data_IF_148937231413
#
_entry.id   IF_148937231413
#
_cell.length_a   1.000
_cell.length_b   1.000
_cell.length_c   1.000
_cell.angle_alpha   90.00
_cell.angle_beta   90.00
_cell.angle_gamma   90.00
#
_symmetry.space_group_name_H-M   'P 1'
#
loop_
_entity.id
_entity.type
_entity.pdbx_description
1 polymer ?
#
# COMPACT_ATOMS: atom_id res chain seq x y z
N UNK A 1 17.23 22.72 20.47
CA UNK A 1 17.92 22.97 18.87
C UNK A 1 17.60 22.91 17.30
N UNK A 2 17.82 21.54 17.36
CA UNK A 2 16.87 20.58 16.27
C UNK A 2 15.25 21.00 16.01
N UNK A 3 14.56 20.73 17.29
CA UNK A 3 12.83 22.00 17.21
C UNK A 3 12.87 22.69 16.93
N UNK A 4 13.89 23.78 17.44
CA UNK A 4 13.55 25.33 17.86
C UNK A 4 14.15 25.74 15.82
N UNK A 5 15.13 25.20 15.44
CA UNK A 5 15.19 25.32 13.90
C UNK A 5 13.93 25.25 13.26
N UNK A 6 13.44 23.93 12.66
CA UNK A 6 12.33 23.24 12.47
C UNK A 6 10.99 24.33 12.79
N UNK A 7 10.67 25.00 13.69
CA UNK A 7 9.24 25.82 14.51
C UNK A 7 9.95 26.96 13.42
N UNK A 8 11.37 27.80 13.79
CA UNK A 8 11.60 28.56 13.16
C UNK A 8 11.56 29.08 11.37
N UNK A 9 11.72 27.66 10.47
CA UNK A 9 11.45 27.34 9.33
C UNK A 9 9.72 27.52 8.92
N UNK A 10 8.83 26.79 10.43
CA UNK A 10 7.85 26.73 9.61
C UNK A 10 7.61 28.24 9.82
N UNK A 11 7.73 28.95 10.85
CA UNK A 11 7.39 30.12 10.93
C UNK A 11 7.74 31.06 9.90
N UNK A 12 9.09 31.38 9.49
CA UNK A 12 9.67 31.74 7.94
C UNK A 12 9.30 31.60 6.80
N UNK A 13 8.38 30.15 6.33
CA UNK A 13 7.68 29.79 5.59
C UNK A 13 6.50 30.38 5.65
N UNK A 14 5.60 30.12 6.83
CA UNK A 14 4.29 30.84 6.66
C UNK A 14 3.86 32.65 6.66
N UNK A 15 5.08 32.60 7.08
CA UNK A 15 5.33 34.37 6.52
C UNK A 15 5.15 34.83 5.59
N UNK A 16 6.39 33.80 4.58
CA UNK A 16 6.53 34.05 3.22
C UNK A 16 5.58 33.95 2.38
N UNK A 17 4.76 32.55 2.12
CA UNK A 17 4.27 32.10 1.40
C UNK A 17 2.61 31.38 2.43
N UNK A 18 2.58 31.68 3.99
CA UNK A 18 1.06 31.27 3.76
C UNK A 18 1.31 29.82 4.46
N UNK A 19 0.16 29.49 4.74
CA UNK A 19 0.07 27.59 5.47
C UNK A 19 0.38 26.94 4.21
N UNK A 20 0.25 27.15 2.85
CA UNK A 20 0.13 26.61 1.78
C UNK A 20 1.51 26.46 0.93
N UNK A 21 2.56 26.82 1.76
CA UNK A 21 3.92 26.91 1.67
C UNK A 21 4.89 25.70 2.25
N UNK A 22 3.91 24.97 2.87
CA UNK A 22 4.36 23.93 4.39
C UNK A 22 3.30 22.50 3.76
N UNK A 23 4.30 21.49 3.25
CA UNK A 23 3.84 20.27 2.78
C UNK A 23 3.89 19.17 4.18
N UNK A 24 3.26 18.73 4.52
CA UNK A 24 3.43 17.50 5.22
C UNK A 24 3.31 16.30 4.89
N UNK A 25 4.49 15.86 3.53
CA UNK A 25 4.64 14.06 3.22
C UNK A 25 5.05 13.67 4.13
N UNK A 26 4.32 12.56 5.08
CA UNK A 26 4.89 11.30 5.33
C UNK A 26 4.67 10.15 4.28
N UNK A 27 5.87 9.33 4.66
CA UNK A 27 5.88 7.78 3.70
C UNK A 27 5.32 6.96 4.26
N UNK A 28 4.86 5.89 3.65
CA UNK A 28 4.25 4.71 4.42
C UNK A 28 5.03 4.27 5.08
N UNK A 29 5.57 4.65 6.50
CA UNK A 29 6.12 4.15 7.69
C UNK A 29 5.53 3.39 8.25
N UNK A 30 4.65 2.36 7.98
CA UNK A 30 3.74 1.23 8.41
C UNK A 30 4.37 0.58 9.41
N UNK A 31 5.51 0.65 10.05
CA UNK A 31 5.94 -0.34 11.08
C UNK A 31 7.23 0.22 12.16
N UNK A 32 7.77 1.89 12.00
CA UNK A 32 8.74 2.51 12.02
C UNK A 32 8.22 2.74 13.85
N UNK A 33 6.88 4.14 13.98
CA UNK A 33 6.59 4.51 15.32
C UNK A 33 5.42 4.49 16.03
N UNK A 34 6.05 4.98 17.25
CA UNK A 34 4.56 4.11 18.53
C UNK A 34 3.50 4.39 17.92
N UNK A 35 2.53 3.48 17.62
CA UNK A 35 0.95 3.66 17.69
C UNK A 35 0.96 2.77 15.62
N UNK A 36 1.69 2.39 15.71
CA UNK A 36 1.41 1.63 14.35
C UNK A 36 0.73 2.26 13.20
N UNK A 37 0.34 1.89 12.30
CA UNK A 37 -0.08 2.16 10.66
C UNK A 37 -1.55 3.67 10.40
N UNK A 38 -1.81 3.89 11.91
CA UNK A 38 -2.87 4.82 11.62
C UNK A 38 -2.42 5.87 12.47
N UNK A 39 -1.58 5.64 13.77
CA UNK A 39 -0.99 6.58 14.90
C UNK A 39 -0.07 7.88 14.45
N UNK A 40 0.53 7.73 13.45
CA UNK A 40 1.97 8.44 13.43
C UNK A 40 1.48 9.63 12.52
N UNK A 41 0.49 10.03 11.53
CA UNK A 41 -0.29 10.97 11.15
C UNK A 41 -1.04 12.03 11.47
N UNK A 42 -1.68 10.93 12.39
CA UNK A 42 -2.92 12.13 13.39
C UNK A 42 -2.32 13.00 13.92
N UNK A 43 -0.74 12.32 15.02
CA UNK A 43 -0.49 13.42 15.78
C UNK A 43 0.37 14.35 15.56
N UNK A 44 0.98 14.70 14.22
CA UNK A 44 1.93 15.43 13.68
C UNK A 44 0.96 16.47 12.83
N UNK A 45 -0.59 15.70 12.04
CA UNK A 45 -1.79 16.40 11.43
C UNK A 45 -2.35 17.55 12.33
N UNK A 46 -2.53 16.93 13.40
CA UNK A 46 -3.17 17.58 14.65
C UNK A 46 -2.54 18.74 15.11
N UNK A 47 -1.16 18.78 15.39
CA UNK A 47 -0.24 19.85 15.38
C UNK A 47 0.04 21.41 14.52
N UNK A 48 -0.32 20.22 12.91
CA UNK A 48 -0.32 21.40 11.90
C UNK A 48 -1.60 22.26 12.19
N UNK A 49 -2.66 21.41 11.97
CA UNK A 49 -3.99 22.00 11.90
C UNK A 49 -4.11 23.02 13.23
N UNK A 50 -3.73 23.14 14.13
CA UNK A 50 -3.63 24.11 16.03
C UNK A 50 -2.83 25.44 15.16
N UNK A 51 -1.84 24.55 14.28
CA UNK A 51 -0.79 26.02 13.99
C UNK A 51 -1.48 26.43 13.20
N UNK A 52 -2.59 26.54 12.35
CA UNK A 52 -2.85 27.20 11.37
C UNK A 52 -3.55 26.44 10.13
N UNK A 53 -2.66 25.04 9.98
CA UNK A 53 -3.31 24.09 8.54
C UNK A 53 -1.71 24.07 7.72
N UNK A 54 -1.72 23.06 7.01
CA UNK A 54 -0.36 22.72 6.46
C UNK A 54 -0.97 22.23 5.06
N UNK A 55 -0.26 22.00 3.48
CA UNK A 55 -0.44 21.46 2.41
C UNK A 55 -0.42 19.58 2.90
N UNK A 56 -1.41 19.19 2.85
CA UNK A 56 -1.76 17.66 3.03
C UNK A 56 -1.34 17.25 1.39
N UNK A 57 -0.36 15.78 1.59
CA UNK A 57 -0.66 14.99 0.16
C UNK A 57 -2.07 14.84 -0.15
N UNK A 58 -2.71 14.94 -1.11
CA UNK A 58 -3.63 14.41 -1.81
C UNK A 58 -3.71 12.45 -1.51
N UNK A 59 -2.20 11.97 -1.23
CA UNK A 59 -2.28 10.69 -1.25
C UNK A 59 -1.79 10.18 0.11
N UNK A 60 -3.29 9.57 0.67
CA UNK A 60 -2.86 8.71 1.62
C UNK A 60 -2.29 7.45 1.26
N UNK A 61 -0.97 6.84 1.36
CA UNK A 61 -0.37 5.72 1.62
C UNK A 61 0.60 6.41 0.11
N UNK A 62 0.84 4.87 -0.47
CA UNK A 62 2.37 5.01 -1.72
C UNK A 62 1.32 5.31 -2.23
N UNK A 63 1.47 5.67 -3.84
CA UNK A 63 1.44 5.74 -5.17
C UNK A 63 0.73 4.56 -5.87
N UNK A 64 0.88 3.75 -5.49
CA UNK A 64 0.29 2.13 -5.74
C UNK A 64 -0.90 1.86 -5.36
N UNK A 65 -0.61 2.78 -3.79
CA UNK A 65 -2.66 2.38 -2.98
C UNK A 65 -3.24 2.80 -3.26
N UNK A 66 -2.93 4.03 -3.74
CA UNK A 66 -4.16 4.86 -4.12
C UNK A 66 -4.97 4.53 -5.35
N UNK A 67 -4.57 4.26 -6.68
CA UNK A 67 -5.38 3.21 -7.59
C UNK A 67 -6.00 2.17 -6.77
N UNK A 68 -5.79 1.15 -6.05
CA UNK A 68 -6.17 0.08 -5.57
C UNK A 68 -7.45 0.68 -4.78
N UNK A 69 -7.38 2.04 -3.97
CA UNK A 69 -8.46 2.18 -2.89
C UNK A 69 -9.48 2.87 -3.85
N UNK A 70 -9.35 3.44 -4.80
CA UNK A 70 -10.18 4.48 -5.92
C UNK A 70 -11.34 3.02 -6.86
N UNK A 71 -10.43 2.39 -7.00
CA UNK A 71 -10.89 0.88 -7.69
C UNK A 71 -12.26 -0.13 -6.33
N UNK A 72 -11.44 -0.01 -5.66
CA UNK A 72 -12.36 -0.57 -4.57
C UNK A 72 -13.75 -0.07 -4.18
N UNK A 73 -13.23 1.17 -4.01
CA UNK A 73 -14.67 2.63 -3.55
C UNK A 73 -15.39 2.54 -4.37
N UNK A 74 -15.33 2.75 -5.86
CA UNK A 74 -16.35 2.79 -7.16
C UNK A 74 -16.71 1.21 -7.16
N UNK A 75 -16.24 0.27 -6.72
CA UNK A 75 -16.98 -1.24 -6.69
C UNK A 75 -17.61 -1.21 -5.67
N UNK A 76 -17.29 -1.49 -4.60
CA UNK A 76 -18.03 -1.77 -3.35
C UNK A 76 -18.17 -0.98 -2.16
N UNK A 77 -18.21 0.61 -2.73
CA UNK A 77 -18.61 1.79 -2.18
C UNK A 77 -18.03 1.79 -0.51
N UNK A 78 -16.39 0.87 -0.68
CA UNK A 78 -16.00 1.32 0.81
C UNK A 78 -14.22 0.41 0.53
N UNK A 79 -13.54 0.44 1.00
CA UNK A 79 -12.01 -0.29 1.30
C UNK A 79 -12.35 -1.94 1.75
N UNK A 80 -12.26 -2.72 0.49
CA UNK A 80 -12.12 -3.73 0.87
C UNK A 80 -10.53 -4.09 1.21
N UNK A 81 -9.83 -5.07 2.38
CA UNK A 81 -9.20 -5.62 2.50
C UNK A 81 -8.51 -6.70 2.81
N UNK A 82 -9.75 -7.71 2.26
CA UNK A 82 -9.61 -9.14 2.32
C UNK A 82 -8.37 -10.37 1.11
N UNK A 83 -7.32 -10.19 1.82
CA UNK A 83 -6.28 -10.61 0.57
C UNK A 83 -5.18 -11.85 1.91
N UNK A 84 -6.41 -12.48 1.97
CA UNK A 84 -5.69 -14.01 2.69
C UNK A 84 -6.71 -14.92 2.15
N UNK A 85 -6.48 -16.12 1.44
CA UNK A 85 -7.19 -17.06 0.89
C UNK A 85 -8.14 -17.43 2.02
N UNK A 86 -9.50 -17.98 2.04
CA UNK A 86 -10.49 -18.96 2.86
C UNK A 86 -9.76 -20.68 2.78
N UNK A 87 -10.13 -21.14 3.55
CA UNK A 87 -9.61 -22.98 3.72
C UNK A 87 -10.20 -23.26 2.68
N UNK A 88 -11.49 -22.48 2.40
CA UNK A 88 -12.17 -24.03 0.87
C UNK A 88 -11.91 -23.28 -0.65
N UNK A 89 -10.52 -22.48 -0.16
CA UNK A 89 -10.15 -22.08 -1.66
C UNK A 89 -9.76 -23.13 -2.53
N UNK A 90 -10.04 -23.21 -3.75
CA UNK A 90 -9.62 -24.43 -4.38
C UNK A 90 -8.80 -23.55 -5.82
N UNK A 91 -9.05 -22.35 -6.04
CA UNK A 91 -8.15 -21.57 -6.69
C UNK A 91 -7.87 -20.51 -6.57
N UNK A 92 -6.45 -20.43 -6.17
CA UNK A 92 -5.74 -18.70 -6.37
C UNK A 92 -5.62 -18.06 -7.68
N UNK A 93 -5.74 -17.25 -7.82
CA UNK A 93 -4.83 -15.73 -9.11
C UNK A 93 -4.10 -15.09 -8.81
N UNK A 94 -2.73 -15.03 -8.82
CA UNK A 94 -1.47 -14.37 -8.16
C UNK A 94 -1.73 -13.21 -9.14
N UNK A 95 -2.46 -12.39 -9.70
CA UNK A 95 -1.90 -11.51 -10.82
C UNK A 95 -1.44 -9.89 -10.33
N UNK A 96 -0.16 -9.75 -11.18
CA UNK A 96 0.46 -8.52 -10.63
C UNK A 96 1.28 -8.57 -9.41
N UNK A 97 1.13 -9.60 -9.03
CA UNK A 97 1.76 -9.82 -7.26
C UNK A 97 2.48 -11.00 -6.79
N UNK A 98 3.86 -10.39 -6.64
CA UNK A 98 5.56 -11.21 -6.42
C UNK A 98 5.41 -11.41 -4.93
N UNK A 99 4.20 -12.18 -4.04
CA UNK A 99 4.46 -12.52 -2.90
C UNK A 99 6.04 -12.79 -2.12
N UNK A 100 6.73 -13.95 -2.92
CA UNK A 100 8.00 -14.36 -2.75
C UNK A 100 9.04 -13.43 -1.95
N UNK A 101 9.04 -12.22 -2.87
CA UNK A 101 9.34 -11.25 -2.88
C UNK A 101 9.60 -9.72 -2.22
N UNK A 102 8.05 -9.64 -2.16
CA UNK A 102 7.44 -8.25 -1.58
C UNK A 102 6.63 -8.30 -0.46
N UNK A 103 6.00 -9.80 -0.48
CA UNK A 103 5.12 -10.19 0.24
C UNK A 103 4.87 -9.77 1.74
N UNK A 104 3.58 -8.98 1.70
CA UNK A 104 3.82 -8.23 3.55
C UNK A 104 3.71 -9.55 4.49
N UNK A 105 3.58 -9.25 5.71
CA UNK A 105 3.82 -10.14 6.70
C UNK A 105 2.10 -11.05 7.20
N UNK A 106 2.82 -12.29 6.75
CA UNK A 106 1.55 -13.25 6.89
C UNK A 106 0.73 -14.08 5.62
N UNK A 107 1.01 -13.05 4.21
CA UNK A 107 0.37 -13.23 3.03
C UNK A 107 1.45 -14.21 2.49
N UNK A 108 2.49 -14.70 2.60
CA UNK A 108 3.14 -15.36 1.93
C UNK A 108 2.89 -16.98 3.07
N UNK A 109 2.92 -17.21 4.34
CA UNK A 109 2.51 -18.27 4.87
C UNK A 109 1.05 -18.27 4.73
N UNK A 110 0.02 -17.52 4.88
CA UNK A 110 -1.50 -17.92 4.22
C UNK A 110 -1.49 -18.61 2.92
N UNK A 111 -0.77 -18.04 1.41
CA UNK A 111 -0.42 -18.88 0.46
C UNK A 111 0.09 -20.68 0.37
N UNK A 112 0.83 -20.25 1.43
CA UNK A 112 1.49 -21.86 1.62
C UNK A 112 0.74 -22.78 2.09
N UNK A 113 -0.01 -22.08 3.13
CA UNK A 113 -0.48 -23.26 3.58
C UNK A 113 -1.86 -23.46 2.77
N UNK A 114 -2.63 -22.44 2.04
CA UNK A 114 -3.90 -22.80 0.81
C UNK A 114 -2.94 -24.09 -0.08
N UNK A 115 -1.77 -23.61 -0.47
CA UNK A 115 -1.33 -24.70 -1.03
C UNK A 115 -1.07 -26.29 -0.85
N UNK A 116 -0.36 -25.98 0.31
CA UNK A 116 -0.69 -27.82 1.36
C UNK A 116 -2.22 -28.21 1.18
N UNK A 117 -3.08 -27.41 1.43
CA UNK A 117 -4.65 -27.78 1.35
C UNK A 117 -5.19 -28.12 0.45
N UNK A 118 -4.60 -28.23 -0.66
CA UNK A 118 -4.67 -28.95 -2.28
C UNK A 118 -5.23 -27.25 -3.24
N UNK A 119 -5.19 -26.12 -2.78
CA UNK A 119 -5.48 -25.01 -3.53
C UNK A 119 -4.03 -25.14 -4.61
N UNK A 120 -4.78 -24.87 -5.78
CA UNK A 120 -4.33 -24.14 -7.25
C UNK A 120 -4.29 -23.34 -7.14
N UNK A 121 -3.03 -22.79 -7.94
CA UNK A 121 -2.18 -21.60 -8.26
C UNK A 121 -2.51 -21.01 -9.68
N UNK A 122 -2.72 -20.34 -10.65
CA UNK A 122 -2.49 -19.70 -11.57
C UNK A 122 -2.30 -18.20 -11.12
N UNK A 123 -0.91 -17.88 -11.66
CA UNK A 123 0.10 -16.77 -11.77
C UNK A 123 0.10 -15.92 -12.95
N UNK A 124 -0.08 -14.78 -12.78
CA UNK A 124 0.11 -14.13 -14.10
C UNK A 124 1.15 -12.83 -13.78
N UNK A 125 1.82 -13.10 -14.49
CA UNK A 125 2.94 -12.01 -14.12
C UNK A 125 3.86 -12.12 -15.69
N UNK A 126 4.67 -11.01 -16.19
CA UNK A 126 5.17 -11.18 -17.63
C UNK A 126 6.68 -12.07 -16.81
N UNK A 127 6.98 -12.09 -16.34
CA UNK A 127 8.35 -12.50 -15.50
C UNK A 127 8.01 -13.58 -14.99
N UNK A 128 9.01 -14.78 -15.38
CA UNK A 128 9.00 -16.27 -14.64
C UNK A 128 9.84 -15.95 -13.39
N UNK A 129 9.04 -15.23 -11.94
CA UNK A 129 9.67 -15.12 -11.11
C UNK A 129 9.76 -16.01 -10.04
N UNK A 130 10.52 -16.03 -8.72
CA UNK A 130 10.03 -17.18 -7.63
C UNK A 130 9.14 -17.27 -7.13
N UNK A 131 7.66 -15.94 -7.33
CA UNK A 131 6.45 -16.75 -7.12
C UNK A 131 5.74 -17.34 -7.97
N UNK A 132 6.62 -17.34 -9.55
CA UNK A 132 6.02 -18.56 -10.27
C UNK A 132 6.23 -19.95 -9.91
N UNK A 133 7.79 -19.77 -9.82
CA UNK A 133 8.47 -20.99 -9.43
C UNK A 133 7.72 -22.02 -8.61
N UNK A 134 7.46 -21.08 -7.03
CA UNK A 134 6.87 -21.50 -6.04
C UNK A 134 5.08 -22.03 -5.82
N UNK A 135 4.62 -21.09 -6.34
CA UNK A 135 3.39 -21.05 -6.62
C UNK A 135 2.33 -21.74 -7.87
N UNK A 136 2.99 -21.54 -9.15
CA UNK A 136 2.31 -21.22 -10.28
C UNK A 136 2.37 -22.85 -10.79
N UNK A 137 1.11 -23.21 -10.79
CA UNK A 137 1.17 -24.53 -11.43
C UNK A 137 -0.08 -24.42 -12.61
N UNK A 138 0.10 -22.90 -12.92
CA UNK A 138 -0.30 -21.93 -14.58
C UNK A 138 0.58 -21.04 -14.33
N UNK A 139 1.55 -21.04 -15.46
CA UNK A 139 1.92 -19.20 -15.60
C UNK A 139 1.38 -19.10 -16.43
N UNK A 140 0.65 -17.84 -16.41
CA UNK A 140 0.36 -16.72 -17.68
C UNK A 140 1.09 -15.70 -18.21
N UNK A 141 2.38 -15.73 -18.85
CA UNK A 141 2.99 -14.74 -19.51
C UNK A 141 2.27 -13.73 -19.94
N UNK A 142 2.28 -12.45 -19.50
CA UNK A 142 1.59 -11.30 -20.25
C UNK A 142 2.18 -10.57 -20.52
N UNK A 143 1.97 -9.67 -22.08
CA UNK A 143 2.91 -7.85 -21.99
C UNK A 143 2.35 -7.24 -21.00
N UNK A 144 3.67 -6.41 -20.74
CA UNK A 144 3.27 -5.17 -19.50
C UNK A 144 1.60 -4.68 -19.87
N UNK A 145 1.12 -4.34 -19.04
CA UNK A 145 -0.05 -3.32 -19.30
C UNK A 145 -0.94 -3.57 -20.15
N UNK A 146 -0.99 -4.54 -20.02
CA UNK A 146 -2.68 -5.36 -21.08
C UNK A 146 -3.10 -6.43 -20.20
N UNK A 147 -3.34 -5.85 -19.22
CA UNK A 147 -3.98 -7.18 -17.70
C UNK A 147 -5.73 -6.58 -18.14
N UNK A 148 -6.27 -5.26 -18.94
CA UNK A 148 -6.83 -4.99 -19.04
C UNK A 148 -8.26 -5.75 -20.25
N UNK A 149 -6.70 -5.94 -21.01
CA UNK A 149 -7.57 -7.38 -22.49
C UNK A 149 -7.65 -8.32 -21.75
N UNK A 150 -6.71 -9.21 -20.74
CA UNK A 150 -7.27 -10.32 -20.49
C UNK A 150 -7.79 -10.69 -19.28
N UNK A 151 -8.27 -9.49 -18.46
CA UNK A 151 -9.41 -9.55 -17.13
C UNK A 151 -11.11 -9.77 -18.11
#
# INVERSE_FOLDING_TARGET
EALDMVARGLEAAKEKGGNESVMMYHYSAQHTLPGGRDADPATIMRLLNMWGGAVQPYMRGSLCWKAFLGASDDVFGHWQVNNKPTDDCEWIVLWGNNPVETGYRGLLQSLQSAKKNGCRFIVVDPLRTRTVERFGDVHVPIRPSTDTALA
#
